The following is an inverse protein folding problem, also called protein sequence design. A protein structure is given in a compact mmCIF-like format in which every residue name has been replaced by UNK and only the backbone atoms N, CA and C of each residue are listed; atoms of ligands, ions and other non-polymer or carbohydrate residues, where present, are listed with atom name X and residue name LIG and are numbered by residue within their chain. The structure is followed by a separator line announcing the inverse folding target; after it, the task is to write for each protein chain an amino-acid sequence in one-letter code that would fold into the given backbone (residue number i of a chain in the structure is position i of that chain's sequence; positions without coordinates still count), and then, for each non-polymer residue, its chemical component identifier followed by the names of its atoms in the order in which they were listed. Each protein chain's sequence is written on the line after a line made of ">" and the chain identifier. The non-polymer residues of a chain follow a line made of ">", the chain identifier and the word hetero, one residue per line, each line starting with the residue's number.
data_IF_353156318229
#
_entry.id   IF_353156318229
#
_cell.length_a   1.000
_cell.length_b   1.000
_cell.length_c   1.000
_cell.angle_alpha   90.00
_cell.angle_beta   90.00
_cell.angle_gamma   90.00
#
_symmetry.space_group_name_H-M   'P 1'
#
loop_
_entity.id
_entity.type
_entity.pdbx_description
1 polymer ?
#
# COMPACT_ATOMS: atom_id res chain seq x y z
N UNK A 1 -19.26 -27.81 -56.52
CA UNK A 1 -17.17 -28.30 -57.04
C UNK A 1 -16.78 -28.86 -55.73
N UNK A 2 -15.96 -30.00 -56.48
CA UNK A 2 -15.56 -31.18 -55.88
C UNK A 2 -14.95 -31.46 -54.46
N UNK A 3 -16.48 -32.26 -53.77
CA UNK A 3 -15.23 -32.69 -52.66
C UNK A 3 -14.13 -33.73 -53.20
N UNK A 4 -13.01 -34.12 -52.90
CA UNK A 4 -12.19 -35.79 -52.73
C UNK A 4 -11.09 -35.25 -51.44
N UNK A 5 -11.73 -36.32 -50.10
CA UNK A 5 -11.42 -38.09 -50.09
C UNK A 5 -9.49 -38.08 -50.07
N UNK A 6 -9.82 -38.99 -49.03
CA UNK A 6 -8.00 -39.60 -48.38
C UNK A 6 -8.22 -39.80 -47.17
N UNK A 7 -8.87 -40.90 -46.63
CA UNK A 7 -8.80 -41.54 -45.62
C UNK A 7 -8.08 -42.66 -46.16
N UNK A 8 -7.00 -43.42 -45.20
CA UNK A 8 -6.41 -44.71 -45.47
C UNK A 8 -4.98 -44.88 -43.92
N UNK A 9 -5.64 -45.59 -43.39
CA UNK A 9 -4.92 -46.24 -42.26
C UNK A 9 -3.73 -47.44 -42.58
N UNK A 10 -2.42 -47.67 -42.50
CA UNK A 10 -1.55 -48.59 -41.86
C UNK A 10 -0.44 -48.08 -41.70
N UNK A 11 -0.59 -48.68 -40.75
CA UNK A 11 1.16 -49.22 -39.79
C UNK A 11 0.79 -50.22 -39.03
N UNK A 12 1.82 -51.46 -39.27
CA UNK A 12 1.80 -52.57 -38.68
C UNK A 12 2.30 -52.84 -36.79
N UNK A 13 1.65 -53.76 -36.63
CA UNK A 13 2.43 -54.42 -35.15
C UNK A 13 3.31 -55.61 -35.31
N UNK A 14 4.37 -55.34 -35.11
CA UNK A 14 5.16 -56.17 -35.05
C UNK A 14 5.66 -56.52 -33.26
N UNK A 15 5.69 -57.63 -32.64
CA UNK A 15 5.97 -57.58 -30.97
C UNK A 15 7.80 -57.92 -31.33
N UNK A 16 8.23 -57.25 -30.55
CA UNK A 16 9.54 -58.53 -29.45
C UNK A 16 10.03 -57.75 -28.81
N UNK A 17 9.59 -58.09 -27.44
CA UNK A 17 10.75 -58.23 -25.75
C UNK A 17 11.77 -57.21 -25.76
N UNK A 18 11.65 -56.93 -24.78
CA UNK A 18 12.28 -56.91 -23.30
C UNK A 18 11.82 -55.65 -22.39
N UNK A 19 12.04 -56.10 -20.92
CA UNK A 19 11.82 -55.24 -19.83
C UNK A 19 12.42 -54.13 -19.61
N UNK A 20 12.16 -52.70 -19.88
CA UNK A 20 12.41 -51.54 -18.47
C UNK A 20 11.41 -50.85 -17.62
N UNK A 21 11.30 -51.58 -17.04
CA UNK A 21 9.89 -50.34 -15.94
C UNK A 21 11.02 -49.01 -15.78
N UNK A 22 10.77 -48.35 -16.63
CA UNK A 22 11.52 -47.08 -15.84
C UNK A 22 10.41 -45.68 -15.99
N UNK A 23 9.60 -45.74 -14.62
CA UNK A 23 9.18 -44.69 -14.28
C UNK A 23 9.84 -43.58 -14.17
N UNK A 24 9.82 -42.89 -15.96
CA UNK A 24 9.91 -41.15 -15.45
C UNK A 24 9.17 -40.65 -14.91
N UNK A 25 8.52 -40.24 -13.98
CA UNK A 25 7.81 -39.35 -13.19
C UNK A 25 8.19 -37.80 -13.93
N UNK A 26 6.95 -36.95 -14.71
CA UNK A 26 7.66 -36.04 -14.80
C UNK A 26 7.49 -35.67 -13.38
N UNK A 27 8.65 -35.57 -12.53
CA UNK A 27 8.29 -33.96 -11.62
C UNK A 27 7.54 -33.47 -11.99
N UNK A 28 6.33 -33.45 -10.77
CA UNK A 28 5.38 -32.10 -11.06
C UNK A 28 6.00 -30.57 -10.30
N UNK A 29 6.71 -29.96 -11.40
CA UNK A 29 7.03 -29.04 -11.24
C UNK A 29 5.57 -28.18 -11.31
N UNK A 30 5.08 -28.36 -10.03
CA UNK A 30 4.15 -27.38 -9.65
C UNK A 30 4.60 -25.51 -9.44
N UNK A 31 5.02 -24.88 -10.54
CA UNK A 31 4.84 -23.73 -9.89
C UNK A 31 4.14 -23.57 -9.16
N UNK A 32 4.36 -23.29 -7.59
CA UNK A 32 3.59 -22.60 -7.16
C UNK A 32 3.37 -21.29 -7.10
N UNK A 33 2.75 -20.92 -7.68
CA UNK A 33 1.93 -19.75 -8.37
C UNK A 33 2.47 -18.60 -7.62
N UNK A 34 3.35 -18.07 -7.13
CA UNK A 34 3.77 -16.80 -6.07
C UNK A 34 2.40 -15.40 -6.34
N UNK A 35 1.67 -15.27 -5.48
CA UNK A 35 0.84 -14.87 -5.64
C UNK A 35 1.65 -13.38 -5.39
N UNK A 36 1.50 -12.23 -6.61
CA UNK A 36 1.92 -10.70 -5.85
C UNK A 36 0.83 -10.06 -4.88
N UNK A 37 1.42 -9.13 -3.88
CA UNK A 37 0.94 -8.19 -3.29
C UNK A 37 1.52 -6.90 -3.18
N UNK A 38 0.83 -5.59 -3.56
CA UNK A 38 1.54 -4.43 -3.58
C UNK A 38 2.30 -4.03 -1.86
N UNK A 39 2.98 -3.36 -2.17
CA UNK A 39 4.27 -2.60 -0.64
C UNK A 39 4.07 -1.79 -1.08
N UNK A 40 4.81 -1.10 -0.06
CA UNK A 40 5.04 0.42 0.14
C UNK A 40 6.62 0.33 0.59
N UNK A 41 7.40 1.03 -0.28
CA UNK A 41 9.06 1.13 -0.19
C UNK A 41 8.79 2.66 0.65
N UNK A 42 9.43 3.31 1.95
CA UNK A 42 9.21 4.06 2.66
C UNK A 42 10.73 4.68 2.19
N UNK A 43 10.93 6.08 1.49
CA UNK A 43 12.50 7.03 1.07
C UNK A 43 12.64 7.72 2.71
N UNK A 44 11.35 8.43 2.97
CA UNK A 44 11.20 9.08 4.28
C UNK A 44 9.89 9.61 4.52
N UNK A 45 9.76 9.53 6.31
CA UNK A 45 8.44 10.49 6.41
C UNK A 45 8.91 11.24 8.06
N UNK A 46 8.38 12.69 7.67
CA UNK A 46 8.50 13.41 8.61
C UNK A 46 7.36 14.25 9.26
N UNK A 47 7.76 14.90 10.02
CA UNK A 47 6.95 16.15 10.63
C UNK A 47 7.22 17.27 9.72
N UNK A 48 6.11 18.16 9.60
CA UNK A 48 6.73 19.56 9.25
C UNK A 48 7.54 20.64 9.83
N UNK A 49 8.47 21.07 9.57
CA UNK A 49 9.61 21.58 10.47
C UNK A 49 9.04 23.58 10.48
N UNK A 50 8.92 24.21 9.11
CA UNK A 50 8.76 25.05 8.95
C UNK A 50 7.36 25.52 9.30
N UNK A 51 6.08 24.82 9.73
CA UNK A 51 4.74 25.14 10.28
C UNK A 51 4.96 24.66 11.77
N UNK A 52 4.22 25.65 12.52
CA UNK A 52 3.90 25.03 13.89
C UNK A 52 2.79 23.79 13.65
N UNK A 53 2.61 22.83 14.41
CA UNK A 53 2.04 21.47 14.15
C UNK A 53 1.50 21.14 15.66
N UNK A 54 0.72 20.48 16.03
CA UNK A 54 0.76 19.85 17.58
C UNK A 54 0.32 18.32 17.63
N UNK A 55 0.89 17.59 16.52
CA UNK A 55 1.69 16.20 16.41
C UNK A 55 2.74 16.13 16.16
N UNK A 56 3.35 15.67 17.20
CA UNK A 56 5.03 14.99 17.06
C UNK A 56 5.10 13.40 16.97
N UNK A 57 5.44 13.18 16.18
CA UNK A 57 6.10 11.50 16.02
C UNK A 57 7.63 11.81 17.11
N UNK A 58 7.49 10.32 17.49
CA UNK A 58 8.46 10.37 19.01
C UNK A 58 9.31 9.52 18.59
N UNK A 59 8.97 8.17 18.15
CA UNK A 59 9.36 7.02 17.64
C UNK A 59 8.20 6.48 16.36
N UNK A 60 9.06 6.27 15.20
CA UNK A 60 8.37 5.78 14.14
C UNK A 60 9.61 4.21 13.52
N UNK A 61 8.68 3.29 13.43
CA UNK A 61 9.69 1.68 12.98
C UNK A 61 8.58 1.33 12.02
N UNK A 62 9.45 0.91 10.82
CA UNK A 62 8.91 0.30 9.86
C UNK A 62 9.88 -0.64 9.31
N UNK A 63 8.44 -2.01 9.69
CA UNK A 63 8.94 -3.71 8.86
C UNK A 63 8.34 -3.92 7.87
N UNK A 64 8.93 -4.76 7.08
CA UNK A 64 8.36 -5.74 6.22
C UNK A 64 8.54 -7.03 6.58
N UNK A 65 7.06 -7.84 6.70
CA UNK A 65 7.13 -9.22 7.17
C UNK A 65 6.11 -9.94 6.17
N UNK A 66 6.55 -10.94 5.27
CA UNK A 66 5.46 -11.81 4.42
C UNK A 66 4.80 -10.83 3.86
N UNK A 67 5.63 -9.91 2.67
CA UNK A 67 5.04 -9.21 2.04
C UNK A 67 4.22 -7.88 2.47
N UNK A 68 3.67 -8.02 3.72
CA UNK A 68 3.23 -7.09 4.20
C UNK A 68 4.13 -5.82 5.13
N UNK A 69 3.69 -4.77 4.95
CA UNK A 69 4.44 -3.48 5.97
C UNK A 69 3.62 -3.53 7.27
N UNK A 70 4.56 -3.30 7.84
CA UNK A 70 3.96 -2.94 9.28
C UNK A 70 4.68 -1.65 10.25
N UNK A 71 3.85 -0.82 10.60
CA UNK A 71 4.30 0.06 11.07
C UNK A 71 4.26 0.01 12.78
N UNK A 72 5.10 0.53 13.38
CA UNK A 72 5.07 0.95 15.04
C UNK A 72 5.39 2.51 14.75
N UNK A 73 4.10 3.31 15.75
CA UNK A 73 4.69 4.36 15.90
C UNK A 73 4.27 5.11 17.51
N UNK A 74 5.33 6.30 18.27
CA UNK A 74 4.88 6.78 19.26
C UNK A 74 4.89 8.15 19.15
N UNK A 75 3.74 8.60 19.36
CA UNK A 75 3.35 9.93 18.79
C UNK A 75 2.50 10.93 20.19
N UNK A 76 2.84 12.18 20.03
CA UNK A 76 2.46 13.17 21.34
C UNK A 76 1.17 14.05 20.20
N UNK A 77 0.41 14.24 20.74
CA UNK A 77 -0.79 15.66 20.39
C UNK A 77 -0.74 16.46 21.54
N UNK A 78 -0.43 17.54 21.03
CA UNK A 78 0.20 18.92 22.32
C UNK A 78 -1.30 19.59 22.49
N UNK A 79 -2.09 19.39 21.83
CA UNK A 79 -4.04 19.93 22.26
C UNK A 79 -5.18 18.82 21.52
N UNK A 80 -6.29 19.15 22.72
CA UNK A 80 -6.90 18.87 21.71
C UNK A 80 -7.90 19.41 20.78
N UNK A 81 -8.32 18.21 19.87
CA UNK A 81 -8.78 18.91 18.83
C UNK A 81 -10.82 18.21 18.60
N UNK A 82 -11.14 19.12 18.38
CA UNK A 82 -12.61 18.77 18.35
C UNK A 82 -13.19 17.92 17.62
N UNK A 83 -13.09 19.06 16.09
CA UNK A 83 -12.85 18.22 14.90
C UNK A 83 -11.67 19.05 13.83
N UNK A 84 -11.70 17.92 12.53
CA UNK A 84 -10.83 18.54 11.91
C UNK A 84 -11.71 19.42 10.64
N UNK A 85 -10.66 20.25 10.23
CA UNK A 85 -11.78 21.22 9.56
C UNK A 85 -11.64 21.09 7.94
N UNK A 86 -10.27 21.15 7.68
CA UNK A 86 -9.88 20.42 6.32
C UNK A 86 -8.38 19.73 6.39
N UNK A 87 -8.69 19.23 5.33
CA UNK A 87 -7.30 18.24 4.74
C UNK A 87 -6.95 19.01 3.64
N UNK A 88 -5.94 19.16 3.32
CA UNK A 88 -4.68 19.02 1.80
C UNK A 88 -3.74 18.18 1.80
N UNK A 89 -4.00 17.44 0.89
CA UNK A 89 -2.89 16.77 0.47
C UNK A 89 -1.77 16.93 -0.99
N UNK A 90 -0.89 17.50 -1.18
CA UNK A 90 -0.24 17.83 -2.54
C UNK A 90 0.22 16.79 -2.51
N UNK A 91 0.76 16.02 -4.04
CA UNK A 91 1.09 14.80 -4.55
C UNK A 91 2.50 15.65 -5.51
N UNK A 92 3.17 15.28 -5.14
CA UNK A 92 3.91 15.11 -6.66
C UNK A 92 4.80 13.97 -6.88
N UNK A 93 4.62 14.27 -8.35
CA UNK A 93 5.06 12.09 -8.97
C UNK A 93 6.76 12.34 -9.09
N UNK A 94 7.81 11.87 -8.82
CA UNK A 94 9.17 11.89 -8.93
C UNK A 94 9.55 10.80 -10.35
N UNK A 95 10.55 10.93 -11.75
CA UNK A 95 10.57 10.09 -12.43
C UNK A 95 11.31 8.61 -11.88
N UNK A 96 10.19 7.92 -12.19
CA UNK A 96 10.90 6.36 -11.78
C UNK A 96 12.28 6.28 -12.03
N UNK A 97 13.12 5.85 -11.24
CA UNK A 97 14.44 4.76 -11.93
C UNK A 97 15.87 5.83 -11.78
N UNK A 98 15.53 7.66 -11.58
CA UNK A 98 16.77 8.38 -11.25
C UNK A 98 16.89 8.96 -9.78
N UNK A 99 15.54 8.37 -8.91
CA UNK A 99 15.40 8.87 -7.25
C UNK A 99 14.56 9.79 -7.18
N UNK A 100 14.76 10.04 -6.29
CA UNK A 100 13.77 11.41 -5.86
C UNK A 100 14.04 12.67 -5.59
N UNK A 101 14.51 12.94 -6.64
CA UNK A 101 15.97 14.29 -6.74
C UNK A 101 14.87 15.45 -7.87
N UNK A 102 14.21 15.07 -7.96
CA UNK A 102 13.46 15.75 -9.50
C UNK A 102 12.00 15.30 -9.44
N UNK A 103 11.03 16.38 -9.08
CA UNK A 103 9.53 15.60 -8.72
C UNK A 103 9.11 16.92 -9.05
N UNK A 104 7.78 16.92 -9.68
CA UNK A 104 6.74 17.76 -10.45
C UNK A 104 5.45 17.72 -9.52
N UNK A 105 4.61 18.66 -9.66
CA UNK A 105 3.97 18.84 -9.07
C UNK A 105 2.72 17.65 -10.11
N UNK A 106 2.00 17.04 -9.09
CA UNK A 106 0.88 16.03 -9.83
C UNK A 106 -0.18 16.57 -9.86
N UNK A 107 -0.84 16.78 -8.40
CA UNK A 107 -2.11 17.25 -7.69
C UNK A 107 -2.29 17.68 -6.70
N UNK A 108 -3.80 18.74 -5.90
CA UNK A 108 -3.79 18.91 -4.46
C UNK A 108 -5.17 18.39 -4.93
N UNK A 109 -5.00 17.47 -3.51
CA UNK A 109 -6.61 17.48 -3.20
C UNK A 109 -6.52 17.63 -2.06
N UNK A 110 -8.04 18.40 -1.67
CA UNK A 110 -8.81 19.13 -0.55
C UNK A 110 -10.11 18.58 -0.18
N UNK A 111 -10.58 18.61 1.42
CA UNK A 111 -11.03 17.73 1.88
C UNK A 111 -11.87 18.72 3.16
N UNK A 112 -13.18 19.09 3.20
CA UNK A 112 -13.40 20.30 3.54
C UNK A 112 -14.31 19.45 4.90
N UNK A 113 -15.22 18.52 4.24
CA UNK A 113 -16.49 17.68 4.91
C UNK A 113 -16.26 16.77 5.68
N UNK A 114 -16.70 16.13 6.80
CA UNK A 114 -16.73 14.87 7.09
C UNK A 114 -15.63 13.94 7.75
N UNK A 115 -14.73 14.99 7.90
CA UNK A 115 -13.05 14.27 8.01
C UNK A 115 -12.94 13.34 9.15
N UNK A 116 -13.48 13.77 10.52
CA UNK A 116 -13.28 13.03 11.67
C UNK A 116 -14.11 11.39 11.00
N UNK A 117 -15.28 11.54 9.90
CA UNK A 117 -15.69 10.05 9.73
C UNK A 117 -15.05 9.95 8.73
N UNK A 118 -14.38 10.56 7.74
CA UNK A 118 -13.16 10.21 6.72
C UNK A 118 -12.26 9.26 7.35
N UNK A 119 -11.59 10.22 8.30
CA UNK A 119 -10.67 9.10 9.25
C UNK A 119 -11.05 8.05 9.92
N UNK A 120 -12.15 7.66 10.10
CA UNK A 120 -12.00 6.60 10.66
C UNK A 120 -12.95 5.67 9.88
N UNK A 121 -13.46 5.92 8.55
CA UNK A 121 -13.96 5.07 7.52
C UNK A 121 -13.89 3.61 7.23
N UNK A 122 -14.41 3.08 7.54
CA UNK A 122 -13.90 1.44 7.19
C UNK A 122 -13.58 1.65 5.56
N UNK A 123 -12.70 0.39 4.98
CA UNK A 123 -12.29 0.23 3.62
C UNK A 123 -11.59 0.85 3.14
N UNK A 124 -11.14 2.43 4.05
CA UNK A 124 -9.71 3.16 3.44
C UNK A 124 -8.48 2.60 3.72
N UNK A 125 -8.10 2.94 2.82
CA UNK A 125 -6.18 2.54 2.90
C UNK A 125 -5.62 3.03 4.24
N UNK A 126 -6.02 3.77 4.95
CA UNK A 126 -5.66 4.28 6.31
C UNK A 126 -6.04 3.36 7.21
N UNK A 127 -7.56 2.45 7.14
CA UNK A 127 -8.47 2.06 8.19
C UNK A 127 -7.38 1.06 9.17
N UNK A 128 -6.58 0.70 8.45
CA UNK A 128 -5.50 -0.81 9.02
C UNK A 128 -4.83 0.30 10.13
N UNK A 129 -4.15 1.46 9.93
CA UNK A 129 -3.59 2.22 10.72
C UNK A 129 -4.54 2.88 11.55
N UNK A 130 -5.64 3.14 11.56
CA UNK A 130 -5.96 4.00 12.25
C UNK A 130 -7.09 3.54 13.37
N UNK A 131 -7.37 2.24 13.16
CA UNK A 131 -7.87 1.13 14.14
C UNK A 131 -6.85 0.51 14.95
N UNK A 132 -5.62 0.72 14.88
CA UNK A 132 -4.29 0.37 15.67
C UNK A 132 -3.91 1.51 16.58
N UNK A 133 -4.87 2.59 16.23
CA UNK A 133 -3.95 4.04 17.36
C UNK A 133 -4.80 3.63 18.72
N UNK A 134 -3.92 3.51 19.66
CA UNK A 134 -4.53 3.91 21.48
C UNK A 134 -3.40 4.67 22.03
N UNK A 135 -4.77 5.15 22.51
CA UNK A 135 -5.95 5.33 22.45
C UNK A 135 -6.66 5.88 20.97
N UNK A 136 -8.01 5.31 20.89
CA UNK A 136 -9.01 4.97 19.72
C UNK A 136 -9.11 6.04 19.10
N UNK A 137 -8.62 6.24 17.81
CA UNK A 137 -8.85 7.62 17.00
C UNK A 137 -10.75 8.03 17.23
N UNK A 138 -10.66 8.66 17.46
CA UNK A 138 -12.20 9.35 17.49
C UNK A 138 -12.26 10.90 17.92
N UNK A 139 -13.08 12.14 17.21
CA UNK A 139 -13.43 13.53 17.50
C UNK A 139 -14.33 13.31 18.66
N UNK A 140 -14.16 14.15 19.59
CA UNK A 140 -13.11 15.08 19.80
C UNK A 140 -11.41 14.00 20.31
N UNK A 141 -10.83 14.15 19.63
CA UNK A 141 -9.17 13.56 20.04
C UNK A 141 -8.75 14.46 21.01
N UNK A 142 -8.24 13.56 21.88
CA UNK A 142 -7.51 13.85 23.03
C UNK A 142 -6.10 14.47 23.43
N UNK A 143 -5.44 15.37 23.36
CA UNK A 143 -4.19 15.80 23.86
C UNK A 143 -3.43 14.40 24.64
N UNK A 144 -2.39 14.27 24.33
CA UNK A 144 -1.59 13.33 24.91
C UNK A 144 -0.33 12.08 24.03
N UNK A 145 -0.46 11.13 24.85
CA UNK A 145 0.50 10.19 24.71
C UNK A 145 -0.54 9.21 23.44
N UNK A 146 0.29 8.83 22.30
CA UNK A 146 -0.39 7.99 21.13
C UNK A 146 0.40 6.72 21.11
N UNK A 147 -0.15 5.14 20.99
CA UNK A 147 0.57 4.73 19.64
C UNK A 147 0.01 3.97 19.18
N UNK A 148 1.08 3.37 17.97
CA UNK A 148 0.23 2.51 16.91
C UNK A 148 1.21 1.51 17.18
N UNK A 149 0.98 0.45 17.16
CA UNK A 149 1.51 -1.27 17.16
C UNK A 149 0.69 -2.03 15.97
N UNK A 150 2.06 -2.94 15.53
CA UNK A 150 1.35 -4.08 14.87
C UNK A 150 0.80 -2.96 13.24
N UNK A 151 0.64 -1.91 12.93
CA UNK A 151 -0.18 -1.26 12.03
C UNK A 151 0.06 -1.48 10.45
N UNK A 152 -1.04 -1.52 10.07
CA UNK A 152 -0.82 -1.86 7.98
C UNK A 152 -1.15 -0.86 7.64
N UNK A 153 -1.05 -0.95 6.02
CA UNK A 153 -1.94 0.18 5.12
C UNK A 153 -2.50 -1.27 4.16
N UNK A 154 -4.33 -0.72 4.04
CA UNK A 154 -4.78 -1.34 3.07
C UNK A 154 -4.41 -1.02 1.53
N UNK A 155 -3.24 -1.58 1.24
CA UNK A 155 -2.33 -0.95 -0.24
C UNK A 155 -3.55 -1.72 -1.29
N UNK A 156 -4.94 -2.57 -1.23
CA UNK A 156 -5.20 -3.06 -2.27
C UNK A 156 -6.43 -2.21 -2.28
N UNK A 157 -6.59 -1.34 -1.33
CA UNK A 157 -7.73 -0.01 -1.24
C UNK A 157 -7.30 1.01 -2.75
N UNK A 158 -5.93 0.87 -3.20
CA UNK A 158 -5.19 1.81 -4.31
C UNK A 158 -6.32 1.62 -5.43
N UNK A 159 -6.35 -0.39 -5.80
CA UNK A 159 -6.84 -0.66 -6.78
C UNK A 159 -8.69 -0.62 -7.00
N UNK A 160 -9.06 -0.22 -5.54
CA UNK A 160 -10.57 -0.55 -5.87
C UNK A 160 -10.87 0.87 -5.47
N UNK A 161 -10.17 1.99 -5.01
CA UNK A 161 -10.71 2.92 -4.57
C UNK A 161 -10.60 3.93 -5.79
N UNK A 162 -11.29 4.59 -6.58
CA UNK A 162 -11.06 5.53 -8.09
C UNK A 162 -10.24 6.56 -8.26
N UNK A 163 -9.03 6.47 -7.00
CA UNK A 163 -7.87 7.02 -6.94
C UNK A 163 -6.88 6.18 -8.36
N UNK A 164 -7.67 6.48 -9.63
CA UNK A 164 -7.02 5.76 -10.79
C UNK A 164 -5.89 6.20 -10.97
N UNK A 165 -4.53 6.69 -9.91
CA UNK A 165 -3.03 7.18 -10.23
C UNK A 165 -2.53 6.22 -10.69
N UNK A 166 -1.43 6.42 -11.54
CA UNK A 166 -0.31 5.43 -11.78
C UNK A 166 1.06 5.32 -10.50
N UNK A 167 0.21 4.80 -9.49
CA UNK A 167 0.84 5.09 -8.17
C UNK A 167 2.36 4.04 -8.40
N UNK A 168 2.62 2.77 -9.36
CA UNK A 168 3.33 1.69 -9.19
C UNK A 168 4.38 2.42 -9.84
N UNK A 169 3.89 3.52 -10.98
CA UNK A 169 4.96 4.18 -11.84
C UNK A 169 5.72 5.28 -11.28
N UNK A 170 5.84 5.88 -10.14
CA UNK A 170 6.32 7.17 -9.93
C UNK A 170 6.89 7.00 -8.50
N UNK A 171 7.99 7.61 -7.94
CA UNK A 171 8.47 7.83 -6.51
C UNK A 171 7.44 8.84 -6.46
N UNK A 172 6.32 9.19 -5.31
CA UNK A 172 5.32 9.94 -4.81
C UNK A 172 6.02 10.52 -3.68
N UNK A 173 6.13 11.98 -3.62
CA UNK A 173 6.27 12.97 -2.48
C UNK A 173 4.85 13.10 -2.33
N UNK A 174 4.85 13.40 -0.95
CA UNK A 174 3.36 13.78 -0.52
C UNK A 174 3.66 14.80 0.54
N UNK A 175 2.65 15.85 0.83
CA UNK A 175 2.65 16.68 1.96
C UNK A 175 1.71 16.64 2.10
N UNK A 176 0.66 16.55 3.65
CA UNK A 176 -0.29 16.50 4.35
C UNK A 176 -0.44 17.43 5.03
N UNK A 177 -1.29 18.34 4.78
CA UNK A 177 -1.66 19.46 6.19
C UNK A 177 -3.43 18.75 6.58
N UNK A 178 -3.24 18.95 7.98
CA UNK A 178 -4.82 18.72 8.59
C UNK A 178 -4.86 19.83 9.78
N UNK A 179 -6.02 20.61 9.49
CA UNK A 179 -6.35 22.00 10.48
C UNK A 179 -7.64 21.17 11.11
N UNK A 180 -7.34 21.72 12.67
CA UNK A 180 -8.28 21.81 13.32
C UNK A 180 -9.69 23.00 13.46
N UNK A 181 -10.66 23.04 14.42
CA UNK A 181 -11.54 23.93 13.96
C UNK A 181 -11.74 25.29 14.33
N UNK A 182 -10.06 25.56 14.58
CA UNK A 182 -9.24 26.91 15.19
C UNK A 182 -8.31 27.44 13.95
N UNK A 183 -8.84 26.75 12.82
CA UNK A 183 -7.50 27.15 11.46
C UNK A 183 -6.12 26.55 12.16
N UNK A 184 -5.70 26.08 13.12
CA UNK A 184 -4.50 25.86 13.79
C UNK A 184 -4.23 23.93 12.96
N UNK A 185 -3.15 23.92 12.62
CA UNK A 185 -2.27 22.82 12.05
C UNK A 185 -2.54 22.01 13.35
N UNK A 186 -3.31 20.88 12.95
CA UNK A 186 -3.16 19.86 13.89
C UNK A 186 -1.79 18.41 13.12
N UNK A 187 -2.15 18.47 12.40
CA UNK A 187 -1.03 17.76 12.01
C UNK A 187 -0.56 17.93 10.73
N UNK A 188 1.07 17.58 10.48
CA UNK A 188 1.84 18.23 9.17
C UNK A 188 2.66 17.32 8.57
N UNK A 189 2.72 16.64 8.00
CA UNK A 189 4.12 15.42 7.60
C UNK A 189 4.36 15.63 6.04
N UNK A 190 5.60 15.56 5.74
CA UNK A 190 6.12 15.05 4.40
C UNK A 190 6.43 13.39 4.09
N UNK A 191 6.37 13.12 3.49
CA UNK A 191 6.46 11.55 3.14
C UNK A 191 7.08 11.43 1.69
N UNK A 192 8.14 10.49 0.99
CA UNK A 192 8.51 9.96 0.24
C UNK A 192 8.30 8.51 0.03
N UNK A 193 7.54 7.78 -0.73
CA UNK A 193 7.35 6.32 -1.09
C UNK A 193 7.13 6.38 -2.35
N UNK A 194 7.71 4.78 -2.60
CA UNK A 194 6.85 4.11 -3.99
C UNK A 194 6.20 2.80 -3.61
N UNK A 195 4.84 2.31 -4.61
CA UNK A 195 4.18 1.59 -4.57
C UNK A 195 4.84 0.51 -5.30
N UNK A 196 5.48 -0.63 -5.25
CA UNK A 196 5.66 -1.48 -5.78
C UNK A 196 4.95 -2.70 -6.08
N UNK A 197 4.82 -4.08 -6.31
CA UNK A 197 4.49 -5.63 -6.01
C UNK A 197 6.12 -6.49 -5.56
N UNK A 198 5.47 -6.75 -5.09
CA UNK A 198 6.47 -7.99 -4.10
C UNK A 198 6.22 -9.65 -4.28
N UNK A 199 6.83 -10.46 -4.52
CA UNK A 199 6.30 -12.11 -4.53
C UNK A 199 5.86 -12.40 -3.14
N UNK A 200 4.89 -13.00 -2.94
CA UNK A 200 4.65 -13.82 -1.68
C UNK A 200 4.18 -15.27 -1.33
N UNK A 201 5.36 -15.90 -0.77
CA UNK A 201 4.97 -17.35 -0.75
C UNK A 201 3.90 -18.01 -0.35
N UNK A 202 3.48 -19.01 -0.91
CA UNK A 202 1.79 -19.58 -0.79
C UNK A 202 1.33 -19.62 0.32
N UNK A 203 2.15 -20.31 1.43
CA UNK A 203 2.37 -21.38 2.54
C UNK A 203 2.68 -19.85 4.07
N UNK A 204 2.02 -18.94 3.93
CA UNK A 204 2.54 -18.22 5.02
C UNK A 204 0.55 -17.47 5.51
#
# INVERSE_FOLDING_TARGET
>A
MRFKNGFEIHCRLQWAGRVFLVLLLPSVLAKTASKTKMSMKYYDIKACDNVVHYFRILKLDYRMFDGADFIDADCYVGVDVKYLKVMNVLLYRCLGGVGPNHCEYFTRLIWTTSLCELATAKSMLWTPLVDKITPTFRCPYKAGFHQVRNATLDLSSFEKQGFRLPWEKYIWKVHCQVSNELDQIGLCFNGTFEVRRVLVRKDS
#
